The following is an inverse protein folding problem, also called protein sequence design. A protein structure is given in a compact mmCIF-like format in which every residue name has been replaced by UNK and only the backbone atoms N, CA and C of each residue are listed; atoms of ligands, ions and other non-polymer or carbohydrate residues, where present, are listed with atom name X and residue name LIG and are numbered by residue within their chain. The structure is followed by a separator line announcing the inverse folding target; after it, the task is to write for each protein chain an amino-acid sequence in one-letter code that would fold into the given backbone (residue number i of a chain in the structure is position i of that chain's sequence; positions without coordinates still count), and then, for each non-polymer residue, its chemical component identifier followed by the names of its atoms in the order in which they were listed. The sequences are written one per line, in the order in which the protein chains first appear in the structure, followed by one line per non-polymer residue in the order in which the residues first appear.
data_IF_354463226939
#
_entry.id   IF_354463226939
#
_cell.length_a   1.000
_cell.length_b   1.000
_cell.length_c   1.000
_cell.angle_alpha   90.00
_cell.angle_beta   90.00
_cell.angle_gamma   90.00
#
_symmetry.space_group_name_H-M   'P 1'
#
loop_
_entity.id
_entity.type
_entity.pdbx_description
1 polymer ?
#
# COMPACT_ATOMS: atom_id res chain seq x y z
N UNK A 1 -10.17 -29.60 22.02
CA UNK A 1 -11.17 -28.46 21.85
C UNK A 1 -10.24 -27.54 22.34
N UNK A 2 -9.60 -26.59 21.24
CA UNK A 2 -8.56 -25.09 21.35
C UNK A 2 -8.74 -24.35 20.18
N UNK A 3 -9.42 -23.51 20.82
CA UNK A 3 -9.98 -22.23 19.65
C UNK A 3 -8.73 -21.49 19.20
N UNK A 4 -8.08 -21.38 18.09
CA UNK A 4 -6.84 -20.63 17.28
C UNK A 4 -7.36 -19.28 17.68
N UNK A 5 -8.37 -19.04 18.46
CA UNK A 5 -8.85 -17.45 18.75
C UNK A 5 -9.77 -18.01 20.37
N UNK A 6 -9.02 -17.99 21.35
CA UNK A 6 -10.01 -17.72 22.41
C UNK A 6 -10.97 -16.37 22.30
N UNK A 7 -11.85 -16.25 21.73
CA UNK A 7 -12.41 -15.17 21.64
C UNK A 7 -12.97 -15.18 23.05
N UNK A 8 -12.53 -14.58 23.74
CA UNK A 8 -13.08 -13.80 25.04
C UNK A 8 -14.63 -12.85 24.53
N UNK A 9 -15.65 -13.88 24.99
CA UNK A 9 -17.28 -13.59 24.89
C UNK A 9 -17.60 -12.68 25.95
N UNK A 10 -16.91 -11.69 26.05
CA UNK A 10 -17.02 -10.39 27.01
C UNK A 10 -17.78 -9.27 26.03
N UNK A 11 -18.45 -8.28 26.60
CA UNK A 11 -18.86 -6.90 26.10
C UNK A 11 -17.50 -5.93 25.48
N UNK A 12 -16.97 -6.70 24.23
CA UNK A 12 -15.69 -6.10 23.57
C UNK A 12 -16.56 -4.88 22.68
N UNK A 13 -16.43 -3.95 22.50
CA UNK A 13 -16.17 -2.78 21.62
C UNK A 13 -15.87 -2.99 20.27
N UNK A 14 -15.96 -2.03 19.55
CA UNK A 14 -15.39 -2.16 17.66
C UNK A 14 -13.71 -2.02 18.05
N UNK A 15 -13.49 -1.07 18.74
CA UNK A 15 -12.03 -0.93 18.84
C UNK A 15 -11.03 -1.87 19.20
N UNK A 16 -11.78 -2.50 20.14
CA UNK A 16 -11.07 -3.93 20.53
C UNK A 16 -10.82 -5.02 19.63
N UNK A 17 -11.87 -5.04 19.03
CA UNK A 17 -12.08 -6.07 17.67
C UNK A 17 -11.23 -5.49 16.58
N UNK A 18 -11.16 -4.27 16.56
CA UNK A 18 -10.54 -3.86 15.17
C UNK A 18 -8.81 -3.75 15.84
N UNK A 19 -8.81 -3.65 16.66
CA UNK A 19 -7.16 -3.63 17.67
C UNK A 19 -6.77 -5.40 17.36
N UNK A 20 -7.86 -6.39 17.86
CA UNK A 20 -7.07 -8.15 17.43
C UNK A 20 -7.12 -8.13 15.72
N UNK A 21 -7.85 -7.31 14.97
CA UNK A 21 -7.61 -7.61 13.48
C UNK A 21 -6.00 -6.97 12.92
N UNK A 22 -5.95 -5.87 13.59
CA UNK A 22 -4.64 -5.03 12.98
C UNK A 22 -3.78 -6.52 13.47
N UNK A 23 -3.86 -6.87 14.86
CA UNK A 23 -2.82 -7.83 14.84
C UNK A 23 -2.37 -8.96 14.17
N UNK A 24 -3.79 -9.85 14.01
CA UNK A 24 -3.73 -10.74 12.71
C UNK A 24 -2.73 -10.57 11.47
N UNK A 25 -2.80 -9.63 11.42
CA UNK A 25 -1.43 -9.04 10.39
C UNK A 25 0.18 -9.33 10.58
N UNK A 26 0.18 -9.58 11.51
CA UNK A 26 1.39 -9.47 12.68
C UNK A 26 2.07 -11.08 12.94
N UNK A 27 0.65 -12.13 13.08
CA UNK A 27 1.23 -13.29 13.26
C UNK A 27 1.04 -14.07 11.56
N UNK A 28 0.63 -13.37 10.45
CA UNK A 28 0.55 -14.35 9.19
C UNK A 28 2.30 -14.16 8.78
N UNK A 29 2.42 -15.39 8.42
CA UNK A 29 4.02 -16.35 8.36
C UNK A 29 3.91 -16.15 6.35
N UNK A 30 4.88 -15.87 5.51
CA UNK A 30 4.49 -16.61 4.02
C UNK A 30 5.24 -17.91 3.90
N UNK A 31 4.98 -18.97 3.68
CA UNK A 31 5.63 -20.30 3.81
C UNK A 31 6.29 -20.33 2.22
N UNK A 32 7.51 -21.19 2.76
CA UNK A 32 8.91 -21.05 1.25
C UNK A 32 8.70 -21.32 0.13
N UNK A 33 7.07 -21.75 -0.28
CA UNK A 33 6.56 -22.16 -1.46
C UNK A 33 6.38 -21.01 -2.38
N UNK A 34 6.77 -19.96 -1.51
CA UNK A 34 6.40 -18.62 -2.24
C UNK A 34 7.51 -17.99 -3.15
N UNK A 35 9.07 -18.89 -2.96
CA UNK A 35 9.78 -18.19 -3.91
C UNK A 35 9.76 -16.96 -3.94
N UNK A 36 10.19 -16.09 -4.83
CA UNK A 36 10.58 -14.81 -5.30
C UNK A 36 9.55 -13.97 -5.04
N UNK A 37 8.08 -14.32 -4.73
CA UNK A 37 6.92 -13.63 -4.46
C UNK A 37 6.64 -13.04 -3.17
N UNK A 38 7.83 -14.25 -2.23
CA UNK A 38 7.13 -13.77 -0.61
C UNK A 38 7.00 -12.69 0.10
N UNK A 39 8.07 -11.56 -1.08
CA UNK A 39 7.70 -10.34 -0.45
C UNK A 39 6.89 -9.07 -1.08
N UNK A 40 6.34 -9.74 -2.53
CA UNK A 40 4.81 -8.90 -3.07
C UNK A 40 3.52 -9.22 -2.17
N UNK A 41 4.05 -10.78 -1.35
CA UNK A 41 2.91 -11.38 -0.51
C UNK A 41 2.69 -10.36 1.10
N UNK A 42 4.10 -10.35 1.49
CA UNK A 42 3.81 -9.78 3.08
C UNK A 42 3.35 -7.77 2.65
N UNK A 43 3.58 -6.98 1.13
CA UNK A 43 3.37 -5.96 0.65
C UNK A 43 1.92 -6.29 0.45
N UNK A 44 1.15 -6.96 0.15
CA UNK A 44 -0.38 -7.15 0.05
C UNK A 44 -0.80 -6.96 1.69
N UNK A 45 -0.40 -7.26 2.59
CA UNK A 45 -1.05 -7.82 4.12
C UNK A 45 -0.57 -6.50 4.35
N UNK A 46 0.70 -6.24 4.58
CA UNK A 46 1.09 -4.98 4.88
C UNK A 46 0.11 -3.79 4.54
N UNK A 47 -0.40 -3.39 2.98
CA UNK A 47 -1.16 -2.66 2.36
C UNK A 47 -2.77 -2.80 3.20
N UNK A 48 -2.96 -4.08 3.33
CA UNK A 48 -4.36 -4.40 3.83
C UNK A 48 -4.77 -3.86 5.36
N UNK A 49 -3.45 -3.83 5.79
CA UNK A 49 -3.29 -3.33 7.22
C UNK A 49 -3.02 -1.98 7.53
N UNK A 50 -2.35 -1.56 6.49
CA UNK A 50 -2.34 0.02 6.37
C UNK A 50 -3.71 0.54 6.16
N UNK A 51 -4.12 0.02 5.48
CA UNK A 51 -5.82 0.50 4.82
C UNK A 51 -6.59 0.40 6.01
N UNK A 52 -6.78 -1.13 6.81
CA UNK A 52 -7.73 -0.93 7.97
C UNK A 52 -7.13 0.31 8.97
N UNK A 53 -5.88 0.38 9.46
CA UNK A 53 -5.50 1.22 10.20
C UNK A 53 -5.89 3.16 9.54
N UNK A 54 -5.94 3.28 8.05
CA UNK A 54 -6.38 4.19 7.99
C UNK A 54 -7.90 4.29 8.18
N UNK A 55 -8.42 3.50 7.91
CA UNK A 55 -10.55 3.60 8.16
C UNK A 55 -10.35 3.97 9.96
N UNK A 56 -9.90 2.54 11.02
CA UNK A 56 -9.97 3.25 12.05
C UNK A 56 -9.39 4.75 12.42
N UNK A 57 -8.63 5.14 11.98
CA UNK A 57 -8.24 6.68 12.15
C UNK A 57 -9.07 8.03 11.22
N UNK A 58 -9.70 7.16 10.07
CA UNK A 58 -10.86 8.14 9.55
C UNK A 58 -12.28 8.31 10.21
N UNK A 59 -12.53 7.26 10.75
CA UNK A 59 -13.80 7.15 11.54
C UNK A 59 -13.62 7.72 13.04
N UNK A 60 -12.46 8.10 13.25
CA UNK A 60 -11.92 8.21 14.99
C UNK A 60 -12.25 7.37 15.70
N UNK A 61 -12.09 6.22 15.53
CA UNK A 61 -12.61 4.76 16.30
C UNK A 61 -12.16 4.95 17.52
N UNK A 62 -10.93 5.47 17.94
CA UNK A 62 -10.99 5.48 19.49
C UNK A 62 -11.24 6.56 20.11
N UNK A 63 -11.88 7.96 19.67
CA UNK A 63 -12.67 8.88 20.60
C UNK A 63 -13.59 9.45 20.25
N UNK A 64 -14.24 8.61 19.26
CA UNK A 64 -15.89 8.79 18.83
C UNK A 64 -16.97 7.56 18.92
N UNK A 65 -17.71 7.26 20.01
CA UNK A 65 -18.34 6.17 20.19
C UNK A 65 -19.25 5.57 18.46
N UNK A 66 -19.44 6.78 17.93
CA UNK A 66 -20.53 7.39 16.51
C UNK A 66 -19.59 6.74 15.34
N UNK A 67 -18.20 6.86 16.12
CA UNK A 67 -17.64 6.33 14.26
C UNK A 67 -17.04 7.55 13.02
N UNK A 68 -17.61 8.91 13.61
CA UNK A 68 -17.36 10.19 13.08
C UNK A 68 -18.40 10.74 12.55
N UNK A 69 -19.89 9.74 12.91
CA UNK A 69 -21.08 9.74 12.19
C UNK A 69 -22.11 10.18 13.00
N UNK A 70 -22.30 11.17 13.53
CA UNK A 70 -23.57 11.42 14.56
C UNK A 70 -25.00 10.70 14.27
N UNK A 71 -25.01 11.01 13.49
CA UNK A 71 -26.12 10.01 12.94
C UNK A 71 -26.44 8.52 12.84
N UNK A 72 -25.13 8.05 13.38
CA UNK A 72 -25.10 6.73 12.98
C UNK A 72 -26.07 6.07 14.14
N UNK A 73 -26.97 4.86 13.53
CA UNK A 73 -27.73 3.91 13.91
C UNK A 73 -26.98 2.93 14.71
N UNK A 74 -27.95 2.29 16.12
CA UNK A 74 -27.54 1.19 16.36
C UNK A 74 -26.79 -0.12 15.86
N UNK A 75 -27.61 -0.14 14.65
CA UNK A 75 -27.55 -0.93 13.28
C UNK A 75 -26.49 -1.04 12.45
N UNK A 76 -26.17 0.50 12.16
CA UNK A 76 -24.93 0.61 11.85
C UNK A 76 -23.43 0.36 12.19
N UNK A 77 -23.50 0.38 13.49
CA UNK A 77 -22.47 0.26 14.83
C UNK A 77 -22.57 -1.04 14.65
N UNK A 78 -23.60 -1.76 15.13
CA UNK A 78 -23.52 -3.25 14.96
C UNK A 78 -22.70 -3.79 13.44
N UNK A 79 -23.39 -2.91 12.47
CA UNK A 79 -23.10 -4.02 11.28
C UNK A 79 -21.53 -3.60 11.09
N UNK A 80 -20.55 -2.29 11.16
CA UNK A 80 -19.27 -2.41 11.39
C UNK A 80 -18.77 -3.56 12.45
N UNK A 81 -19.23 -3.61 13.85
CA UNK A 81 -18.74 -4.53 14.33
C UNK A 81 -18.41 -5.81 14.33
N UNK A 82 -19.77 -6.35 13.40
CA UNK A 82 -20.27 -7.74 12.27
C UNK A 82 -19.34 -7.75 11.55
N UNK A 83 -19.02 -6.83 10.83
CA UNK A 83 -17.75 -7.08 9.52
C UNK A 83 -16.22 -6.94 10.03
N UNK A 84 -16.26 -6.53 11.28
CA UNK A 84 -14.35 -6.62 12.35
C UNK A 84 -14.62 -8.02 12.51
N UNK A 85 -15.52 -8.59 13.30
CA UNK A 85 -16.13 -10.03 13.30
C UNK A 85 -15.48 -10.91 12.39
N UNK A 86 -16.34 -10.34 10.93
CA UNK A 86 -16.32 -11.33 9.88
C UNK A 86 -14.29 -11.13 9.72
N UNK A 87 -13.78 -10.43 9.41
CA UNK A 87 -12.61 -10.34 8.97
C UNK A 87 -11.56 -11.28 10.51
N UNK A 88 -12.17 -10.82 11.43
CA UNK A 88 -11.34 -11.84 12.61
C UNK A 88 -11.62 -13.97 12.06
N UNK A 89 -12.64 -13.95 11.98
CA UNK A 89 -13.33 -15.53 11.53
C UNK A 89 -12.11 -15.29 10.21
N UNK A 90 -12.58 -14.58 9.26
CA UNK A 90 -11.56 -14.90 7.93
C UNK A 90 -9.78 -15.02 8.34
N UNK A 91 -9.23 -14.04 9.76
CA UNK A 91 -8.06 -14.47 9.90
C UNK A 91 -8.20 -15.96 10.26
N UNK A 92 -8.92 -16.31 11.42
CA UNK A 92 -9.25 -17.94 11.42
C UNK A 92 -9.30 -19.04 11.73
N UNK A 93 -10.09 -18.61 10.27
CA UNK A 93 -9.53 -19.89 9.18
C UNK A 93 -8.52 -19.87 8.36
N UNK A 94 -7.92 -19.22 7.95
CA UNK A 94 -6.76 -18.92 7.18
C UNK A 94 -5.35 -19.66 8.43
N UNK A 95 -5.32 -19.42 9.48
CA UNK A 95 -4.64 -19.71 10.83
C UNK A 95 -4.97 -21.20 10.89
N UNK A 96 -6.60 -22.22 10.88
CA UNK A 96 -6.73 -23.65 10.84
C UNK A 96 -6.14 -24.60 9.78
N UNK A 97 -6.13 -23.43 8.09
CA UNK A 97 -5.84 -23.91 7.16
C UNK A 97 -4.45 -24.32 7.28
N UNK A 98 -3.74 -23.61 7.88
CA UNK A 98 -2.33 -23.58 8.29
C UNK A 98 -2.08 -24.65 8.80
N UNK A 99 -2.80 -25.00 9.71
CA UNK A 99 -2.63 -26.45 10.95
C UNK A 99 -2.77 -27.54 9.92
N UNK A 100 -3.97 -27.89 8.83
CA UNK A 100 -4.40 -28.87 8.23
C UNK A 100 -3.06 -29.06 7.52
N UNK A 101 -2.33 -28.14 6.54
CA UNK A 101 -1.22 -28.40 5.87
C UNK A 101 -0.28 -28.91 6.49
N UNK A 102 0.24 -28.55 8.20
CA UNK A 102 1.54 -28.96 8.17
C UNK A 102 1.19 -30.45 8.62
N UNK A 103 0.00 -30.95 8.94
CA UNK A 103 -0.24 -31.97 9.09
C UNK A 103 0.23 -32.95 8.36
N UNK A 104 -0.09 -32.42 6.75
CA UNK A 104 -0.31 -33.55 5.99
C UNK A 104 1.57 -33.30 5.17
N UNK A 105 2.27 -32.98 5.17
CA UNK A 105 3.31 -32.37 4.45
C UNK A 105 4.72 -33.35 5.46
N UNK A 106 5.53 -34.02 4.32
CA UNK A 106 7.12 -34.49 4.79
C UNK A 106 7.58 -33.07 5.01
N UNK A 107 8.71 -33.02 6.01
CA UNK A 107 9.91 -31.97 5.84
C UNK A 107 10.89 -31.95 4.77
N UNK A 108 11.06 -31.59 3.88
CA UNK A 108 11.82 -31.92 2.99
C UNK A 108 12.80 -30.38 3.20
N UNK A 109 13.97 -30.83 3.41
CA UNK A 109 15.35 -29.29 3.65
C UNK A 109 15.65 -29.07 2.58
N UNK A 110 15.67 -27.97 1.62
CA UNK A 110 16.66 -27.33 1.15
C UNK A 110 16.00 -25.76 1.50
N UNK A 111 17.63 -25.24 2.14
CA UNK A 111 17.88 -23.72 2.40
C UNK A 111 18.38 -22.93 1.17
N UNK A 112 17.79 -22.80 -0.14
CA UNK A 112 18.55 -21.32 -0.93
C UNK A 112 17.52 -19.62 -0.73
N UNK A 113 17.79 -19.54 0.60
CA UNK A 113 17.58 -17.91 0.86
C UNK A 113 18.68 -17.08 -0.59
N UNK A 114 17.61 -16.71 -1.60
CA UNK A 114 17.88 -15.95 -2.07
C UNK A 114 17.65 -14.26 -1.44
N UNK A 115 18.62 -13.66 -1.20
CA UNK A 115 18.73 -12.49 -0.96
C UNK A 115 17.47 -11.40 -2.02
N UNK A 116 16.38 -11.12 -1.35
CA UNK A 116 14.94 -10.79 -1.90
C UNK A 116 15.69 -8.81 -1.57
N UNK A 117 15.19 -8.19 -2.73
CA UNK A 117 15.80 -6.27 -2.78
C UNK A 117 15.23 -6.12 -1.62
N UNK A 118 16.19 -5.19 -0.96
CA UNK A 118 15.89 -4.79 0.54
C UNK A 118 14.81 -3.32 0.21
N UNK A 119 14.44 -2.71 -0.69
CA UNK A 119 13.29 -1.63 -1.09
C UNK A 119 11.95 -2.40 -0.51
N UNK A 120 11.50 -3.60 -1.02
CA UNK A 120 10.30 -4.39 -0.47
C UNK A 120 10.28 -4.30 0.93
N UNK A 121 11.34 -4.77 1.54
CA UNK A 121 11.45 -5.04 3.21
C UNK A 121 11.07 -3.71 3.64
N UNK A 122 11.67 -2.67 3.31
CA UNK A 122 11.51 -1.38 3.83
C UNK A 122 10.66 -0.86 3.73
N UNK A 123 9.67 -0.89 2.61
CA UNK A 123 8.27 -0.80 2.72
C UNK A 123 7.27 -2.02 3.25
N UNK A 124 7.20 -2.78 3.28
CA UNK A 124 6.72 -3.53 4.26
C UNK A 124 6.97 -3.34 5.44
N UNK A 125 7.78 -2.65 6.09
CA UNK A 125 8.68 -1.93 7.28
C UNK A 125 7.56 -0.78 7.98
N UNK A 126 7.82 0.23 6.67
CA UNK A 126 7.26 1.27 6.42
C UNK A 126 5.26 1.44 6.99
N UNK A 127 4.86 1.12 6.01
CA UNK A 127 3.44 0.15 5.99
C UNK A 127 2.90 -0.20 7.37
N UNK A 128 3.54 -1.23 7.78
CA UNK A 128 3.16 -1.95 9.32
C UNK A 128 3.74 -0.61 10.24
N UNK A 129 4.87 -0.03 10.29
CA UNK A 129 5.10 1.15 11.05
C UNK A 129 4.08 2.07 10.95
N UNK A 130 3.78 2.64 9.97
CA UNK A 130 2.54 3.43 10.05
C UNK A 130 1.30 3.08 10.60
N UNK A 131 1.23 2.03 10.51
CA UNK A 131 -0.32 1.22 10.87
C UNK A 131 -0.53 1.06 12.47
N UNK A 132 0.65 0.41 13.17
CA UNK A 132 1.35 0.45 14.55
C UNK A 132 1.13 1.56 15.00
N UNK A 133 1.50 2.97 14.41
CA UNK A 133 1.53 4.09 15.22
C UNK A 133 -0.25 4.46 15.31
N UNK A 134 -0.59 4.28 14.73
CA UNK A 134 -2.82 4.49 14.99
C UNK A 134 -3.24 3.32 15.59
N UNK A 135 -2.64 2.39 16.02
CA UNK A 135 -3.04 1.14 17.04
C UNK A 135 -3.05 1.81 18.29
N UNK A 136 -4.07 1.89 19.04
CA UNK A 136 -4.32 2.83 20.24
C UNK A 136 -5.10 1.63 21.49
N UNK A 137 -5.14 0.44 21.06
CA UNK A 137 -5.80 -0.39 21.62
C UNK A 137 -5.21 -1.74 21.80
N UNK A 138 -4.95 -2.39 23.01
CA UNK A 138 -4.90 -3.84 23.35
C UNK A 138 -5.24 -4.93 22.68
N UNK A 139 -4.56 -6.01 21.79
CA UNK A 139 -5.38 -6.94 21.58
C UNK A 139 -5.90 -7.93 22.82
N UNK A 140 -7.12 -8.54 22.65
CA UNK A 140 -7.96 -9.06 23.26
C UNK A 140 -7.54 -10.87 23.34
N UNK A 141 -6.33 -11.27 22.38
CA UNK A 141 -6.56 -12.36 22.17
C UNK A 141 -4.84 -12.87 21.93
N UNK A 142 -4.45 -13.59 22.76
CA UNK A 142 -3.23 -14.32 22.63
C UNK A 142 -3.14 -15.60 21.27
N UNK A 143 -2.12 -14.48 20.44
CA UNK A 143 -2.61 -14.91 18.89
C UNK A 143 -1.33 -15.62 18.44
N UNK A 144 -1.20 -17.29 18.05
CA UNK A 144 -0.24 -17.93 17.80
C UNK A 144 -0.03 -17.50 16.13
N UNK A 145 1.59 -17.31 15.80
CA UNK A 145 2.14 -17.27 14.40
C UNK A 145 1.23 -18.61 13.30
N UNK A 146 0.69 -18.31 12.07
CA UNK A 146 0.77 -19.32 11.23
C UNK A 146 1.13 -18.79 9.78
N UNK A 147 1.20 -19.93 9.03
CA UNK A 147 2.17 -19.89 7.73
C UNK A 147 0.71 -19.86 6.76
N UNK A 148 0.94 -18.86 5.51
CA UNK A 148 -0.21 -19.28 4.67
C UNK A 148 1.23 -20.11 3.44
N UNK A 149 0.69 -21.22 2.87
CA UNK A 149 1.41 -22.12 2.53
C UNK A 149 1.19 -22.11 0.70
N UNK A 150 0.65 -21.24 0.48
CA UNK A 150 0.22 -20.97 -1.48
C UNK A 150 -0.51 -19.90 -1.28
N UNK A 151 0.02 -19.86 -3.01
CA UNK A 151 -1.15 -18.36 -3.31
C UNK A 151 -2.11 -18.10 -3.32
N UNK A 152 -2.86 -19.47 -3.75
CA UNK A 152 -4.27 -19.56 -3.89
C UNK A 152 -5.04 -19.03 -2.27
N UNK A 153 -4.37 -19.08 -1.21
CA UNK A 153 -4.72 -19.21 -0.51
C UNK A 153 -4.56 -17.38 0.44
N UNK A 154 -3.67 -16.85 0.03
CA UNK A 154 -3.28 -15.75 0.04
C UNK A 154 -4.42 -14.68 -0.59
N UNK A 155 -4.41 -15.14 -1.96
CA UNK A 155 -5.12 -14.30 -3.24
C UNK A 155 -6.49 -14.43 -2.22
N UNK A 156 -7.17 -15.44 -1.93
CA UNK A 156 -8.55 -15.37 -1.70
C UNK A 156 -8.42 -14.88 -0.07
N UNK A 157 -7.85 -14.99 0.85
CA UNK A 157 -7.43 -13.89 2.04
C UNK A 157 -7.33 -12.41 1.59
N UNK A 158 -6.97 -12.42 0.96
CA UNK A 158 -6.37 -10.63 0.38
C UNK A 158 -7.59 -10.20 -0.47
N UNK A 159 -8.25 -10.72 -1.10
CA UNK A 159 -10.05 -10.66 -1.99
C UNK A 159 -10.64 -10.51 -1.06
N UNK A 160 -11.09 -11.65 0.07
CA UNK A 160 -12.12 -11.89 1.36
C UNK A 160 -12.11 -10.65 1.96
N UNK A 161 -10.53 -10.18 2.71
CA UNK A 161 -10.47 -8.96 3.33
C UNK A 161 -10.48 -7.90 3.10
N UNK A 162 -10.18 -7.73 1.39
CA UNK A 162 -10.75 -6.72 0.96
C UNK A 162 -11.89 -6.08 0.80
N UNK A 163 -13.20 -7.14 0.43
CA UNK A 163 -15.07 -6.82 0.32
C UNK A 163 -15.12 -6.38 1.95
N UNK A 164 -14.72 -7.06 2.91
CA UNK A 164 -15.03 -6.91 4.14
C UNK A 164 -14.45 -5.12 4.58
N UNK A 165 -13.09 -4.79 4.06
CA UNK A 165 -13.11 -3.30 3.83
C UNK A 165 -13.84 -2.68 3.24
N UNK A 166 -13.98 -2.94 2.00
CA UNK A 166 -15.25 -1.96 1.27
C UNK A 166 -16.59 -1.74 2.12
N UNK A 167 -16.75 -2.85 2.53
CA UNK A 167 -18.13 -3.02 3.39
C UNK A 167 -18.00 -2.02 4.19
N UNK A 168 -16.77 -1.75 4.93
CA UNK A 168 -16.66 -1.14 6.26
C UNK A 168 -16.63 0.44 6.02
N UNK A 169 -15.78 0.73 4.73
CA UNK A 169 -15.60 2.04 4.08
C UNK A 169 -17.21 2.63 3.69
N UNK A 170 -17.90 1.20 3.20
CA UNK A 170 -19.40 1.77 2.56
C UNK A 170 -20.79 2.50 3.66
N UNK A 171 -20.11 1.99 5.08
CA UNK A 171 -20.86 1.49 6.34
C UNK A 171 -20.58 3.06 6.85
N UNK A 172 -19.22 3.13 7.28
CA UNK A 172 -18.77 4.50 7.76
C UNK A 172 -17.93 5.22 6.52
N UNK A 173 -18.79 5.97 5.89
CA UNK A 173 -17.62 6.98 4.78
C UNK A 173 -17.06 8.16 5.18
N UNK A 174 -15.87 8.09 4.95
CA UNK A 174 -14.89 9.19 5.65
C UNK A 174 -14.39 9.24 3.92
N UNK A 175 -14.54 9.80 3.09
CA UNK A 175 -13.50 9.80 1.53
C UNK A 175 -12.55 10.75 1.72
N UNK A 176 -12.80 11.45 2.08
CA UNK A 176 -11.66 13.10 2.05
C UNK A 176 -10.90 12.77 3.02
N UNK A 177 -11.23 12.43 4.48
CA UNK A 177 -10.14 11.61 5.60
C UNK A 177 -9.44 10.47 4.68
N UNK A 178 -10.08 9.58 4.43
CA UNK A 178 -8.98 8.24 3.52
C UNK A 178 -8.26 8.70 2.34
N UNK A 179 -9.01 9.54 1.60
CA UNK A 179 -7.66 10.22 0.82
C UNK A 179 -6.44 11.26 1.29
N UNK A 180 -6.83 12.01 2.12
CA UNK A 180 -6.03 12.71 3.07
C UNK A 180 -4.72 12.15 3.61
N UNK A 181 -5.16 11.15 4.51
CA UNK A 181 -4.27 10.12 4.85
C UNK A 181 -3.66 9.23 4.47
N UNK A 182 -4.21 8.96 3.07
CA UNK A 182 -3.71 7.92 1.79
C UNK A 182 -1.86 8.89 1.45
N UNK A 183 -2.49 10.16 1.06
CA UNK A 183 -1.45 11.24 0.56
C UNK A 183 -0.26 11.33 1.68
N UNK A 184 -0.90 11.58 3.00
CA UNK A 184 0.36 11.69 4.31
C UNK A 184 1.24 10.35 4.24
N UNK A 185 0.78 9.00 4.19
CA UNK A 185 1.24 8.00 4.28
C UNK A 185 2.70 8.01 2.93
N UNK A 186 2.07 8.16 2.30
CA UNK A 186 2.97 8.31 1.29
C UNK A 186 3.74 9.09 0.97
N UNK A 187 3.50 10.22 1.33
CA UNK A 187 4.60 11.76 1.66
C UNK A 187 5.50 10.87 2.93
N UNK A 188 5.62 10.32 3.67
CA UNK A 188 6.33 9.97 4.95
C UNK A 188 6.97 8.61 4.65
N UNK A 189 6.34 7.51 3.44
CA UNK A 189 6.93 6.63 3.49
C UNK A 189 8.15 7.11 2.48
N UNK A 190 7.46 7.94 1.61
CA UNK A 190 9.14 8.60 0.74
C UNK A 190 9.97 9.15 1.32
N UNK A 191 10.22 10.11 2.19
CA UNK A 191 10.32 11.14 2.92
C UNK A 191 11.75 9.59 3.82
N UNK A 192 11.12 9.02 4.12
CA UNK A 192 11.85 7.63 5.03
C UNK A 192 12.64 7.13 4.39
N UNK A 193 12.76 6.78 2.58
CA UNK A 193 12.88 6.32 1.68
C UNK A 193 14.64 6.29 1.22
N UNK A 194 14.83 7.68 2.06
CA UNK A 194 16.32 7.80 1.67
C UNK A 194 16.85 7.37 0.65
N UNK A 195 15.96 8.33 -1.11
CA UNK A 195 16.41 8.06 -2.14
C UNK A 195 15.95 6.94 -2.60
N UNK A 196 15.24 5.96 -2.52
CA UNK A 196 14.51 4.76 -3.19
C UNK A 196 12.78 5.38 -3.72
N UNK A 197 12.74 6.41 -3.76
CA UNK A 197 11.34 7.21 -4.08
C UNK A 197 10.91 6.45 -4.91
N UNK A 198 11.60 6.60 -6.10
CA UNK A 198 10.56 6.11 -7.42
C UNK A 198 10.74 4.94 -7.40
N UNK A 199 11.27 3.54 -7.10
CA UNK A 199 11.48 2.83 -6.45
C UNK A 199 9.80 2.40 -5.91
N UNK A 200 9.69 2.81 -4.13
CA UNK A 200 9.03 2.51 -3.25
C UNK A 200 7.67 2.90 -4.39
N UNK A 201 7.54 4.14 -4.63
CA UNK A 201 5.96 4.68 -5.85
C UNK A 201 5.53 3.30 -6.79
N UNK A 202 6.68 3.04 -7.81
CA UNK A 202 6.58 1.95 -8.60
C UNK A 202 5.98 0.74 -7.63
N UNK A 203 6.74 0.33 -6.86
CA UNK A 203 6.07 -0.74 -6.23
C UNK A 203 4.55 -0.62 -5.49
N UNK A 204 4.36 0.48 -5.02
CA UNK A 204 3.05 0.75 -4.42
C UNK A 204 1.99 0.71 -5.66
N UNK A 205 2.30 1.21 -6.89
CA UNK A 205 1.27 1.09 -7.99
C UNK A 205 1.10 0.45 -8.71
N UNK A 206 1.97 -0.71 -8.59
CA UNK A 206 2.10 -2.30 -8.82
C UNK A 206 1.17 -2.75 -8.06
N UNK A 207 1.45 -2.25 -6.89
CA UNK A 207 -0.06 -3.53 -5.90
C UNK A 207 -1.01 -4.17 -6.42
N UNK A 208 -1.99 -4.54 -6.47
CA UNK A 208 -2.98 -5.03 -6.85
C UNK A 208 -4.19 -3.78 -6.22
N UNK A 209 -4.81 -3.13 -6.90
CA UNK A 209 -5.85 -2.51 -6.29
C UNK A 209 -6.82 -2.29 -5.47
N UNK A 210 -7.24 -3.88 -5.40
CA UNK A 210 -7.95 -4.85 -4.44
C UNK A 210 -7.59 -4.31 -3.01
N UNK A 211 -6.18 -4.34 -2.98
CA UNK A 211 -5.18 -4.26 -1.99
C UNK A 211 -5.34 -2.78 -0.86
N UNK A 212 -5.28 -1.71 -1.64
CA UNK A 212 -5.28 -0.41 -1.73
C UNK A 212 -5.61 0.46 -2.82
N UNK A 213 -7.08 0.96 -3.34
CA UNK A 213 -6.85 1.21 -4.42
C UNK A 213 -6.61 3.41 -4.32
N UNK A 214 -6.87 3.89 -2.91
CA UNK A 214 -6.87 5.23 -2.09
C UNK A 214 -5.05 5.24 -2.45
N UNK A 215 -4.22 4.44 -1.77
CA UNK A 215 -3.24 4.60 -1.87
C UNK A 215 -2.31 3.98 -3.15
N UNK A 216 -2.71 3.33 -3.95
CA UNK A 216 -2.54 3.56 -5.49
C UNK A 216 -2.85 4.48 -6.24
N UNK A 217 -3.80 4.89 -6.11
CA UNK A 217 -3.88 6.77 -7.17
C UNK A 217 -3.04 7.28 -6.31
N UNK A 218 -3.32 7.52 -5.04
CA UNK A 218 -1.80 8.84 -4.51
C UNK A 218 -0.37 8.38 -4.94
N UNK A 219 -0.13 6.85 -5.32
CA UNK A 219 0.89 6.43 -5.64
C UNK A 219 1.00 7.22 -7.28
N UNK A 220 -0.09 6.92 -7.92
CA UNK A 220 0.33 7.63 -9.53
C UNK A 220 0.35 8.65 -9.67
N UNK A 221 -0.35 9.95 -9.07
CA UNK A 221 -0.43 10.97 -8.57
C UNK A 221 0.72 11.84 -8.36
N UNK A 222 1.37 10.85 -7.36
CA UNK A 222 2.94 11.60 -7.09
C UNK A 222 4.17 11.14 -8.51
N UNK A 223 3.74 10.16 -8.57
CA UNK A 223 4.30 9.67 -10.01
C UNK A 223 4.22 10.56 -11.01
N UNK A 224 2.81 10.82 -11.40
CA UNK A 224 2.81 12.05 -12.80
C UNK A 224 3.32 13.09 -12.39
N UNK A 225 3.36 13.65 -10.89
CA UNK A 225 3.84 15.16 -10.19
C UNK A 225 5.25 14.73 -10.66
N UNK A 226 6.04 13.35 -10.55
CA UNK A 226 7.69 13.46 -11.20
C UNK A 226 7.76 13.37 -12.42
N UNK A 227 7.84 14.38 -13.12
CA UNK A 227 7.90 14.64 -14.32
C UNK A 227 7.83 15.91 -15.08
N UNK A 228 7.79 16.32 -16.18
CA UNK A 228 7.67 17.23 -16.69
C UNK A 228 6.04 17.55 -17.25
N UNK A 229 5.35 18.53 -16.49
CA UNK A 229 4.14 18.96 -16.58
C UNK A 229 4.07 19.90 -17.66
N UNK A 230 3.36 20.77 -18.41
CA UNK A 230 3.15 21.83 -19.45
C UNK A 230 1.81 22.16 -19.43
N UNK A 231 1.07 22.67 -18.97
CA UNK A 231 -0.20 23.26 -19.27
C UNK A 231 -0.36 23.63 -20.36
N UNK A 232 -0.21 24.55 -21.23
CA UNK A 232 -0.17 25.11 -22.46
C UNK A 232 1.04 25.04 -22.75
N UNK A 233 1.09 24.57 -24.17
CA UNK A 233 2.10 24.83 -25.47
C UNK A 233 1.59 25.57 -26.41
N UNK A 234 1.93 26.56 -27.00
CA UNK A 234 1.93 27.35 -27.76
C UNK A 234 3.08 27.72 -28.96
N UNK A 235 3.61 27.29 -30.31
CA UNK A 235 4.18 27.16 -31.15
C UNK A 235 4.08 27.52 -32.45
N UNK A 236 4.62 28.53 -32.62
CA UNK A 236 4.05 29.32 -33.89
C UNK A 236 5.29 29.37 -34.69
N UNK A 237 5.47 29.91 -36.08
CA UNK A 237 6.11 30.25 -36.71
C UNK A 237 7.29 29.20 -37.09
N UNK A 238 8.18 29.03 -37.47
CA UNK A 238 9.54 28.40 -37.52
C UNK A 238 10.45 28.03 -35.89
N UNK A 239 9.13 27.85 -34.97
CA UNK A 239 9.73 27.95 -33.61
C UNK A 239 9.58 26.09 -33.32
N UNK A 240 10.83 25.41 -32.55
CA UNK A 240 10.71 24.67 -32.25
C UNK A 240 10.97 24.28 -30.49
N UNK A 241 9.78 23.09 -30.43
CA UNK A 241 10.18 22.77 -28.58
C UNK A 241 10.28 21.41 -28.19
N UNK A 242 10.98 20.91 -27.53
CA UNK A 242 11.47 19.95 -27.37
C UNK A 242 11.25 19.69 -25.90
N UNK A 243 9.99 18.44 -25.37
CA UNK A 243 9.98 18.59 -23.99
C UNK A 243 10.14 16.48 -23.94
N UNK A 244 10.70 16.76 -22.64
CA UNK A 244 11.31 15.21 -22.21
C UNK A 244 12.97 15.10 -21.31
N UNK A 245 13.06 14.32 -21.07
CA UNK A 245 14.75 14.21 -20.62
C UNK A 245 15.16 13.43 -22.16
N UNK A 246 17.15 14.60 -22.18
CA UNK A 246 17.35 13.99 -23.37
C UNK A 246 19.22 13.89 -23.21
N UNK A 247 19.19 12.23 -23.61
CA UNK A 247 19.86 11.71 -23.22
C UNK A 247 21.17 11.79 -24.60
N UNK A 248 22.42 12.03 -24.15
CA UNK A 248 23.87 12.57 -25.19
C UNK A 248 24.01 11.28 -25.44
N UNK A 249 25.11 11.24 -26.73
CA UNK A 249 25.21 10.09 -27.27
C UNK A 249 26.64 8.84 -26.25
N UNK A 250 26.68 9.29 -25.29
CA UNK A 250 27.53 8.40 -24.01
C UNK A 250 26.69 7.52 -23.47
N UNK A 251 24.87 7.80 -23.78
CA UNK A 251 24.28 6.86 -23.40
C UNK A 251 23.58 5.54 -23.96
N UNK A 252 23.92 5.86 -25.11
CA UNK A 252 23.11 4.52 -26.16
C UNK A 252 23.77 3.40 -25.87
N UNK A 253 23.12 3.00 -25.97
CA UNK A 253 23.05 0.79 -25.63
C UNK A 253 23.49 0.68 -23.96
N UNK A 254 23.69 1.75 -22.70
CA UNK A 254 23.22 1.84 -21.50
C UNK A 254 22.02 1.15 -20.98
N UNK A 255 22.37 0.13 -20.78
CA UNK A 255 21.27 -1.44 -19.80
C UNK A 255 20.42 -0.14 -18.34
N UNK A 256 21.04 1.55 -18.42
CA UNK A 256 20.35 1.84 -17.18
C UNK A 256 20.69 3.55 -17.63
N UNK A 257 19.30 4.19 -17.88
CA UNK A 257 19.40 5.54 -17.95
C UNK A 257 19.09 6.16 -16.73
N UNK A 258 19.77 7.57 -16.48
CA UNK A 258 20.06 8.26 -15.33
C UNK A 258 18.19 8.63 -15.46
N UNK A 259 17.41 8.36 -13.87
CA UNK A 259 16.39 8.66 -13.96
C UNK A 259 16.54 9.96 -13.08
N UNK A 260 15.43 11.23 -13.33
CA UNK A 260 15.52 12.44 -12.94
C UNK A 260 14.66 11.87 -11.59
N UNK A 261 15.08 12.66 -10.38
CA UNK A 261 14.11 12.90 -9.18
C UNK A 261 13.20 14.27 -9.16
N UNK A 262 13.81 15.01 -10.05
CA UNK A 262 13.03 16.29 -10.34
C UNK A 262 11.87 16.33 -10.78
N UNK A 263 10.98 17.31 -10.37
CA UNK A 263 9.16 17.33 -10.68
C UNK A 263 9.38 19.10 -11.19
N UNK A 264 9.46 19.33 -12.70
CA UNK A 264 9.41 20.40 -13.42
C UNK A 264 7.64 20.52 -13.79
N UNK A 265 7.07 21.66 -13.17
CA UNK A 265 5.66 22.21 -13.54
C UNK A 265 6.29 23.55 -14.71
N UNK A 266 5.47 23.39 -15.76
CA UNK A 266 5.11 25.12 -16.41
C UNK A 266 3.96 25.14 -17.03
N UNK A 267 3.29 26.31 -16.27
CA UNK A 267 1.73 27.02 -16.71
C UNK A 267 1.40 26.78 -18.15
N UNK A 268 2.87 27.73 -18.94
CA UNK A 268 2.48 27.84 -20.29
C UNK A 268 4.01 28.15 -21.01
N UNK A 269 4.59 27.61 -21.88
CA UNK A 269 5.21 27.45 -22.67
C UNK A 269 4.75 28.29 -24.33
N UNK A 270 5.21 29.62 -24.58
CA UNK A 270 5.01 30.22 -25.99
C UNK A 270 6.17 30.82 -26.97
N UNK A 271 6.23 29.58 -28.04
CA UNK A 271 7.39 29.99 -28.76
C UNK A 271 7.63 30.55 -29.89
N UNK A 272 7.52 31.43 -30.42
CA UNK A 272 7.50 32.66 -31.71
C UNK A 272 8.81 32.78 -32.27
N UNK A 273 8.57 32.87 -33.53
CA UNK A 273 9.71 33.28 -34.54
C UNK A 273 10.67 31.96 -34.60
N UNK A 274 12.07 32.12 -34.46
CA UNK A 274 13.11 31.26 -34.75
C UNK A 274 13.51 30.95 -33.81
N UNK A 275 12.92 30.08 -32.54
CA UNK A 275 13.16 30.15 -31.37
C UNK A 275 13.11 28.55 -30.93
N UNK A 276 14.18 27.98 -29.91
CA UNK A 276 14.14 26.63 -29.92
C UNK A 276 13.63 26.59 -28.27
N UNK A 277 13.10 26.30 -27.57
CA UNK A 277 12.32 25.60 -26.17
C UNK A 277 12.97 24.24 -26.22
N UNK A 278 13.64 23.86 -25.19
CA UNK A 278 13.76 22.46 -24.40
C UNK A 278 13.39 22.48 -23.02
N UNK A 279 12.73 21.57 -22.92
CA UNK A 279 12.14 21.53 -21.20
C UNK A 279 12.42 20.23 -20.74
N UNK A 280 13.43 19.82 -19.96
CA UNK A 280 13.49 18.67 -19.02
C UNK A 280 15.10 18.62 -18.75
N UNK A 281 15.29 17.53 -18.03
CA UNK A 281 16.99 17.10 -17.52
C UNK A 281 17.73 16.95 -18.78
N UNK A 282 18.72 17.26 -18.88
CA UNK A 282 19.61 17.01 -20.15
C UNK A 282 21.39 16.22 -19.66
N UNK A 283 21.22 14.99 -20.35
CA UNK A 283 22.10 13.76 -19.46
C UNK A 283 23.07 13.68 -20.70
N UNK A 284 24.41 14.80 -20.91
CA UNK A 284 24.96 14.49 -21.58
C UNK A 284 25.89 16.01 -22.00
N UNK A 285 26.67 16.42 -23.53
CA UNK A 285 26.46 17.33 -23.94
C UNK A 285 25.45 17.83 -24.71
N UNK A 286 25.29 19.03 -24.18
CA UNK A 286 24.19 19.71 -25.45
C UNK A 286 24.69 19.68 -26.61
N UNK A 287 24.08 19.29 -26.92
CA UNK A 287 23.64 18.74 -28.86
C UNK A 287 23.27 20.05 -28.91
N UNK A 288 23.09 20.98 -29.55
CA UNK A 288 22.88 22.09 -30.98
C UNK A 288 21.28 21.62 -31.31
N UNK A 289 20.61 21.95 -30.44
CA UNK A 289 19.48 21.98 -31.10
C UNK A 289 19.05 23.05 -32.33
#
# INVERSE_FOLDING_TARGET
MAEAFGIVSGAVGIAGIFSTCMECFDYIQIGRHFGQDSQTSYLMLSGLKLRLSRWGEAVHLYTDPQLGRPEASRADLQLAKDTLYQILVLMADSGRLSRRFRLGAKVEVDSSSLQEPATKTTLDYLMREQARRRQKGTSLIKVTSWALYNKSHLNSLVEDASKLLNYLEMTFPAPEAQSSLAELEIREICKRAQGQQSTILSLINELPAVVDKALQAQAAKMIERKGISIGSLVVTENAGARNGNFYGVAWMGEGQLPQSSSSIRIDSVQANGNVRVMTGDIYGEIIDF
#
